data_IF_144975550184
#
_entry.id   IF_144975550184
#
_cell.length_a   1.000
_cell.length_b   1.000
_cell.length_c   1.000
_cell.angle_alpha   90.00
_cell.angle_beta   90.00
_cell.angle_gamma   90.00
#
_symmetry.space_group_name_H-M   'P 1'
#
loop_
_entity.id
_entity.type
_entity.pdbx_description
1 polymer ?
#
# COMPACT_ATOMS: atom_id res chain seq x y z
N UNK A 1 9.50 -8.43 -15.64
CA UNK A 1 9.19 -7.72 -14.09
C UNK A 1 7.08 -7.55 -14.50
N UNK A 2 6.82 -7.02 -15.74
CA UNK A 2 5.53 -7.15 -15.50
C UNK A 2 4.66 -8.51 -15.44
N UNK A 3 5.27 -9.25 -16.36
CA UNK A 3 4.60 -10.37 -16.08
C UNK A 3 4.03 -11.35 -14.64
N UNK A 4 5.55 -10.67 -13.71
CA UNK A 4 5.69 -11.29 -12.44
C UNK A 4 4.69 -10.46 -11.54
N UNK A 5 4.89 -8.69 -11.65
CA UNK A 5 3.86 -8.27 -11.01
C UNK A 5 2.46 -8.54 -11.10
N UNK A 6 1.61 -8.08 -12.37
CA UNK A 6 0.42 -8.60 -12.98
C UNK A 6 0.25 -9.94 -12.21
N UNK A 7 1.23 -11.40 -11.82
CA UNK A 7 0.97 -12.48 -10.82
C UNK A 7 0.47 -12.87 -9.83
N UNK A 8 1.33 -11.57 -8.88
CA UNK A 8 1.98 -11.68 -7.41
C UNK A 8 0.47 -10.58 -7.46
N UNK A 9 0.06 -9.69 -8.11
CA UNK A 9 -1.14 -8.64 -8.30
C UNK A 9 -2.36 -9.52 -7.62
N UNK A 10 -2.70 -10.23 -9.11
CA UNK A 10 -3.23 -11.47 -8.98
C UNK A 10 -3.71 -12.44 -8.21
N UNK A 11 -2.69 -13.10 -7.53
CA UNK A 11 -2.78 -13.92 -6.06
C UNK A 11 -2.73 -13.51 -5.26
N UNK A 12 -2.34 -11.75 -5.25
CA UNK A 12 -2.51 -10.73 -3.92
C UNK A 12 -4.45 -10.62 -3.70
N UNK A 13 -5.17 -10.00 -4.60
CA UNK A 13 -6.61 -9.96 -5.14
C UNK A 13 -7.22 -11.51 -4.57
N UNK A 14 -6.71 -12.35 -5.33
CA UNK A 14 -7.72 -13.52 -5.09
C UNK A 14 -7.57 -14.06 -3.82
N UNK A 15 -7.02 -13.73 -2.96
CA UNK A 15 -6.45 -14.27 -1.46
C UNK A 15 -7.02 -12.81 -0.38
N UNK A 16 -7.18 -11.86 -1.12
CA UNK A 16 -8.12 -10.92 -0.17
C UNK A 16 -10.04 -11.14 0.19
N UNK A 17 -10.02 -10.62 0.97
CA UNK A 17 -11.62 -10.29 1.49
C UNK A 17 -11.81 -9.40 0.71
N UNK A 18 -13.41 -8.94 0.46
CA UNK A 18 -14.11 -7.88 -0.05
C UNK A 18 -14.14 -6.52 1.03
N UNK A 19 -13.66 -7.04 2.23
CA UNK A 19 -13.21 -6.26 3.90
C UNK A 19 -12.08 -6.55 4.76
N UNK A 20 -11.16 -5.70 4.19
CA UNK A 20 -10.12 -5.73 5.37
C UNK A 20 -9.23 -4.34 5.54
N UNK A 21 -8.78 -4.32 6.54
CA UNK A 21 -8.18 -2.99 7.03
C UNK A 21 -6.86 -2.66 6.42
N UNK A 22 -6.25 -1.11 6.48
CA UNK A 22 -5.30 -1.09 5.98
C UNK A 22 -4.22 -1.41 6.89
N UNK A 23 -2.91 -1.54 7.30
CA UNK A 23 -1.67 -0.88 7.94
C UNK A 23 -0.53 -0.23 6.90
N UNK A 24 -0.86 1.55 7.51
CA UNK A 24 0.61 2.37 7.09
C UNK A 24 1.46 1.98 8.23
N UNK A 25 2.66 2.24 7.13
CA UNK A 25 4.00 2.01 7.64
C UNK A 25 4.72 3.01 6.86
N UNK A 26 5.63 4.31 7.75
CA UNK A 26 5.62 5.08 7.47
C UNK A 26 7.47 5.19 7.36
N UNK A 27 8.73 5.64 6.76
CA UNK A 27 10.14 5.43 7.08
C UNK A 27 10.52 6.71 6.08
N UNK A 28 11.31 7.19 7.22
CA UNK A 28 12.58 8.35 5.97
C UNK A 28 13.50 7.61 5.88
N UNK A 29 14.42 7.77 5.10
CA UNK A 29 15.65 7.15 4.39
C UNK A 29 16.15 8.39 3.37
N UNK A 30 17.31 9.14 4.51
CA UNK A 30 17.87 10.16 3.54
C UNK A 30 16.72 11.29 3.79
N UNK A 31 16.68 12.21 2.71
CA UNK A 31 15.64 13.22 2.44
C UNK A 31 14.75 12.40 1.54
N UNK A 32 14.40 11.44 1.33
CA UNK A 32 13.11 10.67 1.09
C UNK A 32 12.45 9.68 1.96
N UNK A 33 11.03 10.09 2.18
CA UNK A 33 9.50 10.01 2.94
C UNK A 33 9.20 9.01 2.04
N UNK A 34 8.74 7.20 2.34
CA UNK A 34 8.44 6.38 2.26
C UNK A 34 6.90 6.37 2.95
N UNK A 35 6.25 5.34 1.86
CA UNK A 35 4.82 5.12 2.84
C UNK A 35 4.92 3.38 2.46
N UNK A 36 4.49 2.66 3.29
CA UNK A 36 4.02 1.42 2.64
C UNK A 36 2.78 0.72 3.15
N UNK A 37 1.94 0.33 1.91
CA UNK A 37 0.62 0.28 2.65
C UNK A 37 0.52 -1.23 2.40
N UNK A 38 -0.19 -1.94 3.86
CA UNK A 38 -0.49 -3.84 3.80
C UNK A 38 -1.86 -3.32 3.69
N UNK A 39 -2.10 -4.68 3.50
CA UNK A 39 -3.96 -5.25 3.46
C UNK A 39 -3.62 -5.97 5.08
N UNK A 40 -4.94 -6.00 6.02
CA UNK A 40 -5.06 -6.51 6.86
C UNK A 40 -5.97 -6.82 7.04
N UNK A 41 -5.95 -8.37 7.18
CA UNK A 41 -7.27 -9.21 7.62
C UNK A 41 -6.70 -11.11 7.76
N UNK A 42 -7.89 -11.59 8.95
CA UNK A 42 -7.33 -12.32 9.61
C UNK A 42 -8.19 -13.54 8.42
N UNK A 43 -7.56 -14.71 8.74
CA UNK A 43 -7.95 -16.13 8.02
C UNK A 43 -8.06 -17.27 8.86
N UNK A 44 -8.50 -18.61 8.49
CA UNK A 44 -8.65 -19.41 9.36
C UNK A 44 -7.02 -20.05 9.79
N UNK A 45 -6.03 -19.82 9.10
CA UNK A 45 -4.47 -19.97 9.88
C UNK A 45 -4.07 -18.52 10.72
N UNK A 46 -3.93 -17.71 10.28
CA UNK A 46 -3.56 -16.74 10.78
C UNK A 46 -3.44 -15.25 10.54
N UNK A 47 -3.88 -13.96 10.84
CA UNK A 47 -3.22 -12.97 10.59
C UNK A 47 -2.49 -12.80 8.73
N UNK A 48 -2.94 -12.01 8.29
CA UNK A 48 -2.39 -11.32 7.36
C UNK A 48 -2.04 -10.21 6.47
N UNK A 49 -0.89 -9.70 6.38
CA UNK A 49 -0.76 -8.66 6.12
C UNK A 49 0.14 -8.48 4.47
N UNK A 50 -0.27 -8.37 3.29
CA UNK A 50 0.25 -8.67 2.38
C UNK A 50 0.61 -7.07 1.88
N UNK A 51 2.03 -6.76 1.00
CA UNK A 51 2.62 -5.31 0.72
C UNK A 51 1.48 -5.10 -0.01
N UNK A 52 0.97 -4.30 -0.22
CA UNK A 52 0.00 -3.51 -1.28
C UNK A 52 0.38 -2.56 -2.58
N UNK A 53 1.28 -1.49 -1.27
CA UNK A 53 2.18 -0.21 -1.90
C UNK A 53 3.53 0.26 -1.55
N UNK A 54 4.52 0.51 -2.23
CA UNK A 54 5.34 1.48 -1.41
C UNK A 54 5.88 2.11 -2.13
N UNK A 55 5.78 3.20 -1.96
CA UNK A 55 5.97 4.81 -2.73
C UNK A 55 6.78 5.96 -1.53
N UNK A 56 7.68 6.40 -2.21
CA UNK A 56 8.07 7.70 -1.89
C UNK A 56 6.63 8.52 -2.10
N UNK A 57 6.53 9.23 -0.73
CA UNK A 57 5.55 10.52 -0.44
C UNK A 57 5.89 11.92 -1.58
N UNK A 58 7.49 12.28 -0.90
CA UNK A 58 7.92 13.39 -1.52
C UNK A 58 8.27 13.12 -2.94
N UNK A 59 7.63 13.41 -3.75
CA UNK A 59 7.48 14.07 -5.68
C UNK A 59 7.37 15.03 -5.73
N UNK A 60 7.22 15.62 -5.18
CA UNK A 60 6.83 17.31 -5.49
C UNK A 60 6.85 18.29 -3.68
N UNK A 61 7.85 19.75 -4.11
CA UNK A 61 8.26 20.22 -2.68
C UNK A 61 7.26 20.97 -2.04
N UNK A 62 6.10 20.56 -2.62
CA UNK A 62 5.06 21.06 -1.36
C UNK A 62 4.34 20.27 -0.57
N UNK A 63 4.88 18.98 -0.92
CA UNK A 63 4.40 17.58 -0.07
C UNK A 63 4.56 17.88 1.59
N UNK A 64 4.14 18.24 2.33
CA UNK A 64 4.45 18.54 3.58
C UNK A 64 4.25 17.60 4.63
N UNK A 65 3.60 15.91 4.06
CA UNK A 65 3.46 15.04 4.99
C UNK A 65 2.36 15.31 6.03
N UNK A 66 1.35 15.56 5.14
CA UNK A 66 0.15 16.33 6.45
C UNK A 66 -0.78 14.97 6.06
N UNK A 67 -1.67 15.20 6.78
CA UNK A 67 -3.13 14.01 6.42
C UNK A 67 -3.77 14.19 5.07
N UNK A 68 -3.86 15.71 4.47
CA UNK A 68 -3.99 15.18 3.22
C UNK A 68 -3.41 14.64 2.16
N UNK A 69 -2.51 15.17 1.90
CA UNK A 69 -0.98 14.49 1.19
C UNK A 69 -1.12 12.72 1.47
N UNK A 70 -1.53 12.28 2.85
CA UNK A 70 -1.30 11.17 2.85
C UNK A 70 -2.87 9.88 2.65
N UNK A 71 -3.55 10.88 2.27
CA UNK A 71 -5.26 10.38 1.68
C UNK A 71 -4.67 10.24 0.60
N UNK A 72 -4.51 11.13 -0.31
CA UNK A 72 -3.71 11.51 -1.71
C UNK A 72 -3.13 10.17 -2.43
N UNK A 73 -2.30 9.92 -1.48
CA UNK A 73 -1.08 8.75 -1.55
C UNK A 73 -2.15 7.53 -1.64
N UNK A 74 -2.88 7.11 -0.65
CA UNK A 74 -4.03 6.03 -0.09
C UNK A 74 -4.92 6.12 -1.36
N UNK A 75 -5.37 7.06 -1.99
CA UNK A 75 -6.48 7.21 -3.42
C UNK A 75 -5.79 6.72 -4.42
N UNK A 76 -4.42 6.62 -4.17
CA UNK A 76 -3.37 6.70 -5.70
C UNK A 76 -2.99 4.94 -5.67
N UNK A 77 -3.46 4.65 -4.70
CA UNK A 77 -3.00 3.71 -4.47
C UNK A 77 -4.29 2.21 -4.30
N UNK A 78 -5.43 2.58 -4.36
CA UNK A 78 -7.03 1.64 -4.12
C UNK A 78 -7.53 1.19 -5.25
N UNK A 79 -7.28 1.87 -6.58
CA UNK A 79 -7.58 1.26 -7.75
C UNK A 79 -6.88 -0.29 -8.19
N UNK A 80 -5.69 -0.34 -7.69
CA UNK A 80 -5.22 -1.29 -8.24
C UNK A 80 -5.85 -2.73 -7.74
N UNK A 81 -6.43 -2.47 -6.55
CA UNK A 81 -7.08 -3.69 -5.69
C UNK A 81 -8.19 -4.24 -5.95
N UNK A 82 -9.04 -3.51 -6.91
CA UNK A 82 -9.80 -3.47 -6.84
C UNK A 82 -10.47 -4.03 -8.75
#
# INVERSE_FOLDING_TARGET
METVTNAVENMIGDAMPERFGLVLDEWTHGTEHYITVYGCFETAASSQYPLLSLAPVMDEPDDQLNAEDHIAVIKRFLPFFW
#
